data_IF_966437107968
#
_entry.id   IF_966437107968
#
_cell.length_a   1.000
_cell.length_b   1.000
_cell.length_c   1.000
_cell.angle_alpha   90.00
_cell.angle_beta   90.00
_cell.angle_gamma   90.00
#
_symmetry.space_group_name_H-M   'P 1'
#
loop_
_entity.id
_entity.type
_entity.pdbx_description
1 polymer ?
#
# COMPACT_ATOMS: atom_id res chain seq x y z
N UNK A 1 -28.76 16.21 -18.71
CA UNK A 1 -28.94 17.21 -17.82
C UNK A 1 -27.79 17.33 -17.21
N UNK A 2 -27.41 18.84 -16.89
CA UNK A 2 -25.60 18.95 -16.26
C UNK A 2 -26.33 19.51 -14.91
N UNK A 3 -25.47 18.58 -13.64
CA UNK A 3 -25.70 18.83 -12.11
C UNK A 3 -24.45 19.42 -11.92
N UNK A 4 -24.51 20.57 -10.86
CA UNK A 4 -23.78 21.40 -10.83
C UNK A 4 -23.42 20.41 -9.24
N UNK A 5 -22.06 20.96 -9.30
CA UNK A 5 -21.48 19.46 -7.75
C UNK A 5 -21.31 20.86 -7.03
N UNK A 6 -22.25 21.07 -5.86
CA UNK A 6 -22.03 22.03 -4.77
C UNK A 6 -20.73 21.14 -3.90
N UNK A 7 -19.64 21.99 -3.27
CA UNK A 7 -18.63 21.64 -2.95
C UNK A 7 -18.20 20.91 -1.12
N UNK A 8 -19.59 20.45 -0.73
CA UNK A 8 -19.63 20.23 0.63
C UNK A 8 -18.75 19.38 1.50
N UNK A 9 -18.95 18.07 0.51
CA UNK A 9 -18.62 17.26 1.07
C UNK A 9 -17.22 16.68 1.66
N UNK A 10 -16.28 17.97 1.35
CA UNK A 10 -14.88 17.40 1.76
C UNK A 10 -14.94 17.45 3.27
N UNK A 11 -15.70 17.66 4.40
CA UNK A 11 -15.41 17.98 5.40
C UNK A 11 -15.88 16.99 6.29
N UNK A 12 -16.72 15.79 5.79
CA UNK A 12 -17.58 14.95 6.11
C UNK A 12 -17.01 13.45 6.95
N UNK A 13 -17.32 13.17 7.88
CA UNK A 13 -16.88 11.85 8.45
C UNK A 13 -17.88 10.41 8.41
N UNK A 14 -16.99 9.93 7.64
CA UNK A 14 -17.81 8.59 7.41
C UNK A 14 -17.16 7.31 8.10
N UNK A 15 -18.03 6.18 8.28
CA UNK A 15 -17.09 4.75 8.88
C UNK A 15 -17.11 3.99 7.58
N UNK A 16 -16.04 3.87 6.96
CA UNK A 16 -15.81 3.10 5.81
C UNK A 16 -14.38 2.51 6.13
N UNK A 17 -14.50 1.15 5.44
CA UNK A 17 -13.63 -0.15 5.60
C UNK A 17 -12.09 0.24 4.69
N UNK A 18 -11.42 0.18 4.66
CA UNK A 18 -9.74 0.17 3.84
C UNK A 18 -10.41 -0.65 2.14
N UNK A 19 -10.42 -1.58 2.66
CA UNK A 19 -11.12 -2.53 1.24
C UNK A 19 -11.99 -2.17 0.54
N UNK A 20 -13.20 -1.12 1.06
CA UNK A 20 -14.29 -0.58 0.13
C UNK A 20 -13.82 0.79 -0.61
N UNK A 21 -12.31 0.96 -0.28
CA UNK A 21 -11.61 2.20 -1.13
C UNK A 21 -11.16 1.42 -2.13
N UNK A 22 -10.71 0.44 -2.10
CA UNK A 22 -10.18 -0.35 -3.40
C UNK A 22 -11.19 -0.85 -4.48
N UNK A 23 -11.06 -0.80 -5.75
CA UNK A 23 -11.96 -1.14 -6.51
C UNK A 23 -11.72 -2.46 -6.56
N UNK A 24 -12.60 -3.21 -7.16
CA UNK A 24 -12.22 -4.76 -7.14
C UNK A 24 -11.67 -4.87 -8.37
N UNK A 25 -11.53 -4.49 -9.31
CA UNK A 25 -11.12 -5.00 -10.19
C UNK A 25 -9.37 -3.91 -10.50
N UNK A 26 -9.25 -2.86 -9.22
CA UNK A 26 -7.74 -2.43 -9.29
C UNK A 26 -6.84 -3.37 -9.49
N UNK A 27 -5.33 -2.96 -9.97
CA UNK A 27 -4.43 -4.24 -9.94
C UNK A 27 -3.37 -4.66 -9.16
N UNK A 28 -3.74 -3.65 -7.65
CA UNK A 28 -3.23 -4.44 -6.76
C UNK A 28 -3.50 -5.55 -6.05
N UNK A 29 -5.28 -5.62 -6.39
CA UNK A 29 -5.99 -6.47 -6.37
C UNK A 29 -5.48 -7.77 -6.57
N UNK A 30 -5.09 -7.68 -8.61
CA UNK A 30 -5.14 -8.62 -9.02
C UNK A 30 -3.20 -9.30 -8.54
N UNK A 31 -2.38 -8.21 -8.07
CA UNK A 31 -0.80 -8.65 -7.96
C UNK A 31 -1.06 -9.29 -6.16
N UNK A 32 -1.69 -8.96 -5.38
CA UNK A 32 -2.14 -9.58 -4.27
C UNK A 32 -2.67 -10.87 -4.18
N UNK A 33 -3.64 -11.23 -5.15
CA UNK A 33 -3.96 -12.93 -5.54
C UNK A 33 -3.26 -13.60 -6.53
N UNK A 34 -2.08 -12.71 -6.89
CA UNK A 34 -1.34 -13.59 -8.04
C UNK A 34 0.05 -14.06 -7.35
N UNK A 35 0.62 -13.71 -6.12
CA UNK A 35 1.43 -14.13 -5.76
C UNK A 35 1.53 -13.89 -4.20
N UNK A 36 1.66 -15.25 -3.55
CA UNK A 36 1.61 -15.24 -2.11
C UNK A 36 3.44 -15.02 -1.45
N UNK A 37 3.22 -13.92 -0.81
CA UNK A 37 4.63 -13.31 -0.67
C UNK A 37 5.58 -13.52 0.80
N UNK A 38 4.48 -15.03 1.52
CA UNK A 38 5.22 -15.45 2.26
C UNK A 38 6.66 -16.06 2.19
N UNK A 39 6.54 -16.50 0.82
CA UNK A 39 8.15 -17.36 0.96
C UNK A 39 9.45 -16.46 1.08
N UNK A 40 9.30 -14.91 1.42
CA UNK A 40 10.10 -14.18 1.15
C UNK A 40 10.97 -14.22 2.66
N UNK A 41 10.04 -14.47 3.80
CA UNK A 41 10.39 -14.56 4.80
C UNK A 41 11.68 -15.93 4.79
N UNK A 42 11.50 -16.86 4.63
CA UNK A 42 12.21 -17.72 4.62
C UNK A 42 13.58 -17.86 3.55
N UNK A 43 13.41 -17.23 2.62
CA UNK A 43 14.51 -16.77 1.90
C UNK A 43 15.03 -15.34 2.59
N UNK A 44 15.15 -14.63 3.13
CA UNK A 44 15.84 -13.41 3.83
C UNK A 44 15.98 -14.34 5.13
N UNK A 45 15.66 -14.61 5.83
CA UNK A 45 15.75 -14.90 7.08
C UNK A 45 17.25 -15.64 8.09
N UNK A 46 17.92 -15.58 7.08
CA UNK A 46 19.40 -15.69 7.84
C UNK A 46 19.99 -14.66 7.47
N UNK A 47 19.85 -13.83 6.40
CA UNK A 47 20.49 -12.18 6.84
C UNK A 47 19.98 -11.37 7.64
N UNK A 48 18.92 -11.75 8.12
CA UNK A 48 18.12 -10.76 9.43
C UNK A 48 18.73 -11.06 10.75
N UNK A 49 19.10 -10.20 11.89
CA UNK A 49 19.46 -10.45 12.78
C UNK A 49 18.23 -10.14 14.09
N UNK A 50 18.27 -11.43 14.49
CA UNK A 50 16.95 -11.24 16.27
C UNK A 50 17.83 -10.24 17.05
N UNK A 51 18.68 -9.64 17.08
CA UNK A 51 18.31 -8.42 17.75
C UNK A 51 19.24 -6.92 16.70
N UNK A 52 19.14 -5.97 17.91
CA UNK A 52 19.27 -4.65 16.91
C UNK A 52 17.76 -3.67 16.85
N UNK A 53 17.88 -2.80 15.75
CA UNK A 53 16.65 -2.00 15.94
C UNK A 53 15.61 -2.80 14.77
N UNK A 54 14.69 -3.13 14.91
CA UNK A 54 14.02 -3.53 13.67
C UNK A 54 13.94 -2.75 12.81
N UNK A 55 14.03 -3.80 11.49
CA UNK A 55 13.88 -3.32 10.45
C UNK A 55 12.40 -2.73 9.47
N UNK A 56 12.18 -2.58 8.48
CA UNK A 56 11.05 -2.26 7.36
C UNK A 56 10.84 -4.10 7.07
N UNK A 57 9.90 -4.62 7.46
CA UNK A 57 9.35 -5.91 7.37
C UNK A 57 9.30 -6.09 5.45
N UNK A 58 10.27 -7.38 5.14
CA UNK A 58 10.88 -7.36 3.97
C UNK A 58 10.19 -7.79 3.00
N UNK A 59 8.79 -8.55 3.54
CA UNK A 59 7.45 -8.49 2.12
C UNK A 59 7.30 -7.20 2.05
N UNK A 60 7.23 -6.16 3.12
CA UNK A 60 6.44 -5.00 2.63
C UNK A 60 7.52 -4.23 1.58
N UNK A 61 8.88 -4.33 2.38
CA UNK A 61 9.82 -3.80 1.01
C UNK A 61 9.79 -3.95 -0.20
N UNK A 62 9.63 -5.08 -0.61
CA UNK A 62 9.14 -6.28 -1.79
C UNK A 62 8.01 -5.19 -2.33
N UNK A 63 6.97 -5.64 -2.01
CA UNK A 63 5.70 -5.23 -2.49
C UNK A 63 6.17 -3.80 -2.74
N UNK A 64 6.70 -2.71 -2.13
CA UNK A 64 6.91 -1.19 -2.67
C UNK A 64 7.69 -1.25 -3.82
N UNK A 65 8.39 -2.47 -4.21
CA UNK A 65 9.19 -2.57 -5.37
C UNK A 65 8.30 -2.52 -6.31
N UNK A 66 7.17 -3.58 -6.24
CA UNK A 66 6.32 -3.95 -6.92
C UNK A 66 5.15 -2.94 -7.34
N UNK A 67 4.70 -2.07 -6.41
CA UNK A 67 3.98 -0.80 -6.44
C UNK A 67 4.61 -0.33 -7.52
N UNK A 68 6.36 0.46 -7.33
CA UNK A 68 7.46 0.92 -7.43
C UNK A 68 7.32 1.10 -9.47
N UNK A 69 7.56 0.11 -9.74
CA UNK A 69 7.29 -0.59 -11.21
C UNK A 69 6.58 -0.74 -11.74
N UNK A 70 5.74 -1.35 -11.43
CA UNK A 70 4.11 -2.08 -11.80
C UNK A 70 3.30 -0.52 -12.26
N UNK A 71 3.39 0.36 -11.50
CA UNK A 71 2.83 2.19 -11.51
C UNK A 71 3.56 3.19 -12.65
N UNK A 72 5.01 2.98 -12.53
CA UNK A 72 5.95 3.41 -13.11
C UNK A 72 6.37 4.54 -12.40
N UNK A 73 6.47 4.76 -10.74
CA UNK A 73 6.94 5.70 -10.11
C UNK A 73 8.86 5.52 -10.33
N UNK A 74 9.27 6.61 -10.12
CA UNK A 74 10.64 7.30 -11.11
C UNK A 74 11.16 6.92 -9.61
N UNK A 75 11.35 6.90 -8.31
CA UNK A 75 12.02 7.11 -6.57
C UNK A 75 11.00 6.35 -5.80
N UNK A 76 11.36 5.41 -5.29
CA UNK A 76 11.54 5.40 -4.02
C UNK A 76 10.63 5.83 -3.11
N UNK A 77 11.43 6.99 -2.74
CA UNK A 77 10.87 8.27 -2.05
C UNK A 77 9.52 8.92 -2.86
N UNK A 78 9.55 9.03 -3.83
CA UNK A 78 8.06 9.10 -4.38
C UNK A 78 7.30 8.03 -4.06
N UNK A 79 7.45 6.62 -4.28
CA UNK A 79 6.63 5.60 -3.76
C UNK A 79 6.38 5.83 -2.62
N UNK A 80 6.97 6.61 -1.21
CA UNK A 80 6.67 6.24 -0.09
C UNK A 80 5.49 7.93 0.47
N UNK A 81 5.60 8.81 -0.75
CA UNK A 81 4.86 9.54 -0.15
C UNK A 81 3.64 9.52 -0.94
N UNK A 82 3.53 8.85 -2.11
CA UNK A 82 2.29 8.06 -2.60
C UNK A 82 1.22 7.61 -1.84
N UNK A 83 1.81 6.66 -0.78
CA UNK A 83 1.31 5.93 -0.03
C UNK A 83 0.96 6.65 1.15
N UNK A 84 1.40 7.68 1.52
CA UNK A 84 0.72 8.76 2.44
C UNK A 84 -1.16 9.23 2.13
N UNK A 85 -1.25 9.10 0.68
CA UNK A 85 -2.84 9.55 0.30
C UNK A 85 -3.34 8.33 -0.43
N UNK A 86 -2.20 7.41 -1.23
CA UNK A 86 -2.77 6.49 -1.84
C UNK A 86 -3.59 5.23 -1.36
N UNK A 87 -4.72 4.83 -1.00
CA UNK A 87 -5.35 4.08 -0.13
C UNK A 87 -5.03 2.36 -1.04
N UNK A 88 -5.11 2.76 -2.43
CA UNK A 88 -4.81 1.15 -2.58
C UNK A 88 -3.40 0.83 -2.20
N UNK A 89 -2.22 1.83 -2.30
CA UNK A 89 -1.04 1.28 -2.16
C UNK A 89 -0.94 0.42 -1.17
N UNK A 90 -1.52 1.70 0.39
CA UNK A 90 -1.85 1.07 1.49
C UNK A 90 -2.26 -0.04 1.60
N UNK A 91 -3.81 -0.79 0.94
CA UNK A 91 -4.42 -1.63 1.57
C UNK A 91 -3.88 -3.12 1.06
N UNK A 92 -2.34 -2.86 -0.16
CA UNK A 92 -1.79 -3.88 -1.03
C UNK A 92 -0.85 -4.43 0.08
N UNK A 93 -0.28 -3.19 1.02
CA UNK A 93 0.86 -3.19 2.01
C UNK A 93 0.28 -3.38 2.86
N UNK A 94 -0.82 -3.86 3.02
CA UNK A 94 -1.73 -4.09 4.51
C UNK A 94 -1.43 -3.03 5.67
N UNK A 95 -1.49 -1.75 5.27
CA UNK A 95 -1.10 -0.65 5.99
C UNK A 95 -2.36 -0.27 6.18
N UNK A 96 -2.91 0.22 7.44
CA UNK A 96 -4.32 1.18 7.98
C UNK A 96 -4.17 2.31 7.67
N UNK A 97 -5.66 2.67 7.93
CA UNK A 97 -5.21 4.86 7.40
C UNK A 97 -4.24 5.21 8.68
N UNK A 98 -3.98 5.26 10.07
CA UNK A 98 -3.09 5.76 10.98
C UNK A 98 -2.38 4.69 10.65
N UNK A 99 -1.74 3.80 9.91
CA UNK A 99 -0.28 3.50 10.13
C UNK A 99 0.97 4.31 9.36
N UNK A 100 1.57 4.62 10.31
CA UNK A 100 3.05 5.36 9.69
C UNK A 100 3.64 3.88 8.44
N UNK A 101 3.55 5.08 7.47
CA UNK A 101 4.03 4.85 6.18
C UNK A 101 5.87 4.62 6.01
N UNK A 102 6.81 3.58 5.98
CA UNK A 102 8.51 3.60 6.19
C UNK A 102 9.05 4.80 6.11
#
# INVERSE_FOLDING_TARGET
MLSKHNSIQRDQVEMIALDQLVPENHLVRKMEAAIDFSFIYDLVEETYSAVGRPSIDPVILIKLTFIQYTFGIRSMRQTIEELKTNMAYRWFLGYGFYDRVP
#
